data_IF_986346453366
#
_entry.id   IF_986346453366
#
_cell.length_a   1.000
_cell.length_b   1.000
_cell.length_c   1.000
_cell.angle_alpha   90.00
_cell.angle_beta   90.00
_cell.angle_gamma   90.00
#
_symmetry.space_group_name_H-M   'P 1'
#
loop_
_entity.id
_entity.type
_entity.pdbx_description
1 polymer ?
#
# COMPACT_ATOMS: atom_id res chain seq x y z
N UNK A 1 -16.74 -8.46 19.23
CA UNK A 1 -15.96 -7.66 17.55
C UNK A 1 -15.08 -7.90 16.57
N UNK A 2 -15.42 -7.80 15.57
CA UNK A 2 -14.03 -8.48 14.80
C UNK A 2 -13.23 -6.71 14.39
N UNK A 3 -12.15 -6.37 14.85
CA UNK A 3 -11.28 -5.72 14.33
C UNK A 3 -10.19 -5.53 13.20
N UNK A 4 -10.24 -5.03 11.99
CA UNK A 4 -9.36 -5.51 10.90
C UNK A 4 -8.09 -4.58 11.32
N UNK A 5 -7.23 -4.43 12.00
CA UNK A 5 -5.74 -3.66 11.56
C UNK A 5 -5.37 -3.58 9.89
N UNK A 6 -5.41 -2.30 9.63
CA UNK A 6 -4.88 -1.93 7.85
C UNK A 6 -3.79 -1.32 8.05
N UNK A 7 -2.85 -1.86 7.83
CA UNK A 7 -1.61 -0.91 8.08
C UNK A 7 -0.01 -1.24 7.93
N UNK A 8 0.85 -0.46 8.27
CA UNK A 8 2.54 -0.45 7.36
C UNK A 8 3.36 -1.75 8.31
N UNK A 9 4.31 -1.28 8.69
CA UNK A 9 5.44 -2.29 9.34
C UNK A 9 5.10 -2.29 10.84
N UNK A 10 5.15 -0.70 11.02
CA UNK A 10 4.64 -0.80 12.58
C UNK A 10 3.49 -1.70 13.42
N UNK A 11 2.65 -1.88 12.28
CA UNK A 11 1.34 -2.92 12.29
C UNK A 11 1.88 -4.78 12.34
N UNK A 12 3.47 -4.67 11.65
CA UNK A 12 3.44 -5.90 12.04
C UNK A 12 3.78 -7.06 13.44
N UNK A 13 4.09 -7.90 13.15
CA UNK A 13 4.27 -9.13 14.15
C UNK A 13 5.56 -9.05 14.99
N UNK A 14 7.06 -8.61 14.53
CA UNK A 14 7.94 -9.10 15.41
C UNK A 14 8.18 -8.07 16.17
N UNK A 15 7.50 -6.34 16.01
CA UNK A 15 7.91 -5.45 16.85
C UNK A 15 6.88 -4.15 16.30
N UNK A 16 5.71 -4.73 16.04
CA UNK A 16 5.07 -3.53 16.09
C UNK A 16 4.07 -3.39 17.23
N UNK A 17 3.12 -2.53 17.23
CA UNK A 17 1.75 -2.11 18.41
C UNK A 17 0.69 -3.55 18.25
N UNK A 18 0.95 -4.08 16.88
CA UNK A 18 -0.61 -4.88 16.47
C UNK A 18 -0.37 -5.89 17.45
N UNK A 19 0.99 -6.42 17.62
CA UNK A 19 0.80 -8.10 18.11
C UNK A 19 0.24 -7.60 19.56
N UNK A 20 1.31 -6.36 20.18
CA UNK A 20 0.59 -5.86 21.08
C UNK A 20 -0.75 -6.12 21.84
N UNK A 21 -1.48 -5.48 20.57
CA UNK A 21 -2.83 -5.02 20.43
C UNK A 21 -3.34 -6.77 20.24
N UNK A 22 -3.16 -7.20 19.63
CA UNK A 22 -4.16 -8.67 19.72
C UNK A 22 -4.12 -9.31 21.24
N UNK A 23 -2.73 -9.07 21.95
CA UNK A 23 -2.29 -9.99 22.89
C UNK A 23 -3.33 -9.08 24.38
N UNK A 24 -3.61 -7.56 24.03
CA UNK A 24 -3.90 -6.94 25.23
C UNK A 24 -5.94 -6.89 24.92
N UNK A 25 -6.01 -7.00 23.43
CA UNK A 25 -7.68 -7.36 22.76
C UNK A 25 -8.29 -8.69 22.94
N UNK A 26 -7.63 -9.31 23.90
CA UNK A 26 -8.73 -10.58 23.79
C UNK A 26 -9.92 -11.08 23.63
N UNK A 27 -10.82 -10.06 24.37
CA UNK A 27 -12.13 -9.76 23.85
C UNK A 27 -12.51 -9.98 22.74
N UNK A 28 -11.89 -9.71 21.77
CA UNK A 28 -11.98 -9.22 20.14
C UNK A 28 -11.40 -9.80 19.11
N UNK A 29 -12.20 -10.43 18.03
CA UNK A 29 -11.33 -11.10 16.85
C UNK A 29 -10.50 -9.94 16.49
N UNK A 30 -9.31 -10.44 16.37
CA UNK A 30 -8.40 -9.55 15.35
C UNK A 30 -8.13 -9.96 14.39
N UNK A 31 -8.22 -9.23 13.23
CA UNK A 31 -7.51 -9.70 12.19
C UNK A 31 -6.23 -8.61 11.51
N UNK A 32 -5.01 -8.66 11.42
CA UNK A 32 -4.47 -8.23 11.02
C UNK A 32 -3.89 -8.43 10.07
N UNK A 33 -4.60 -6.98 8.46
CA UNK A 33 -3.82 -7.51 7.67
C UNK A 33 -2.79 -6.38 6.67
N UNK A 34 -2.17 -6.18 7.63
CA UNK A 34 -1.20 -5.69 7.40
C UNK A 34 0.47 -5.89 6.17
N UNK A 35 0.85 -4.86 5.82
CA UNK A 35 1.80 -5.37 4.61
C UNK A 35 2.76 -3.98 4.67
N UNK A 36 3.72 -4.33 5.16
CA UNK A 36 5.44 -3.33 5.16
C UNK A 36 5.50 -2.75 4.19
N UNK A 37 6.39 -1.48 4.02
CA UNK A 37 7.14 -0.88 2.72
C UNK A 37 5.92 -0.54 1.83
N UNK A 38 4.41 -0.67 1.75
CA UNK A 38 3.85 0.52 0.84
C UNK A 38 2.84 1.58 1.88
N UNK A 39 2.16 2.30 0.93
CA UNK A 39 1.43 3.02 1.27
C UNK A 39 0.41 2.95 1.67
N UNK A 40 -0.65 3.94 2.03
CA UNK A 40 -2.30 3.98 1.81
C UNK A 40 -3.49 3.65 1.31
N UNK A 41 -2.56 3.77 -0.19
CA UNK A 41 -3.20 3.23 -1.43
C UNK A 41 -3.07 1.79 -1.09
N UNK A 42 -2.28 1.01 -0.67
CA UNK A 42 -2.25 -0.68 -0.56
C UNK A 42 -3.32 -0.61 0.82
N UNK A 43 -3.17 0.16 1.65
CA UNK A 43 -4.45 0.16 2.73
C UNK A 43 -5.56 -0.23 2.36
N UNK A 44 -6.06 0.80 1.00
CA UNK A 44 -7.31 1.14 0.18
C UNK A 44 -7.60 -0.13 -0.28
N UNK A 45 -6.57 -0.44 -1.23
CA UNK A 45 -6.92 -2.20 -1.99
C UNK A 45 -7.10 -3.01 -0.93
N UNK A 46 -6.62 -3.11 0.50
CA UNK A 46 -6.82 -4.39 1.19
C UNK A 46 -8.09 -4.24 1.78
N UNK A 47 -9.14 -2.86 1.11
CA UNK A 47 -10.13 -2.61 1.84
C UNK A 47 -11.33 -3.14 0.60
N UNK A 48 -10.89 -2.67 -0.54
CA UNK A 48 -11.66 -3.18 -1.79
C UNK A 48 -11.86 -4.61 -1.91
N UNK A 49 -10.73 -5.22 -1.40
CA UNK A 49 -10.63 -7.16 -1.73
C UNK A 49 -11.51 -7.40 -0.64
N UNK A 50 -12.38 -7.04 0.68
CA UNK A 50 -12.97 -7.53 1.02
C UNK A 50 -14.43 -7.34 0.77
N UNK A 51 -14.52 -6.63 -0.15
CA UNK A 51 -15.70 -6.80 -0.78
C UNK A 51 -16.05 -7.37 -2.15
N UNK A 52 -14.96 -8.82 -2.31
CA UNK A 52 -14.73 -9.54 -3.19
C UNK A 52 -14.59 -10.92 -2.58
N UNK A 53 -14.41 -10.88 -1.20
CA UNK A 53 -14.32 -12.31 -0.40
C UNK A 53 -15.08 -12.60 0.31
N UNK A 54 -16.18 -13.72 -0.12
CA UNK A 54 -17.41 -14.47 0.92
C UNK A 54 -17.40 -14.11 2.41
N UNK A 55 -16.02 -13.41 3.10
CA UNK A 55 -15.87 -13.15 4.78
C UNK A 55 -16.86 -11.68 5.53
N UNK A 56 -17.13 -12.40 6.57
CA UNK A 56 -18.08 -11.37 7.12
C UNK A 56 -17.25 -10.08 7.16
N UNK A 57 -17.18 -9.05 7.08
CA UNK A 57 -16.64 -7.38 7.22
C UNK A 57 -16.54 -7.40 8.31
N UNK A 58 -15.32 -6.45 8.85
CA UNK A 58 -15.02 -6.27 10.10
C UNK A 58 -16.01 -5.44 11.22
N UNK A 59 -16.35 -5.16 11.92
CA UNK A 59 -17.21 -4.05 12.76
C UNK A 59 -16.44 -2.61 13.19
N UNK A 60 -14.78 -2.86 13.13
CA UNK A 60 -13.70 -1.67 13.32
C UNK A 60 -12.95 -2.27 12.19
N UNK A 61 -12.34 -0.66 11.88
CA UNK A 61 -11.34 -1.23 10.89
C UNK A 61 -10.36 0.31 11.76
N UNK A 62 -9.60 -0.30 12.09
CA UNK A 62 -7.59 0.90 12.67
C UNK A 62 -6.77 1.11 11.20
N UNK A 63 -6.95 1.97 10.64
CA UNK A 63 -5.83 2.29 9.49
C UNK A 63 -4.70 3.30 9.64
N UNK A 64 -3.45 2.41 9.11
CA UNK A 64 -2.15 2.97 10.01
C UNK A 64 -1.37 3.06 9.04
N UNK A 65 -1.23 4.12 7.71
CA UNK A 65 -0.34 3.73 6.72
C UNK A 65 0.76 5.29 7.00
N UNK A 66 0.17 6.54 7.62
CA UNK A 66 1.16 7.77 7.85
C UNK A 66 2.43 7.70 7.46
N UNK A 67 3.08 6.97 8.26
CA UNK A 67 4.47 6.41 8.03
C UNK A 67 4.87 6.38 7.08
N UNK A 68 4.63 5.55 6.17
CA UNK A 68 4.80 4.90 4.73
C UNK A 68 4.71 6.02 3.73
N UNK A 69 3.29 6.83 4.19
CA UNK A 69 2.65 7.42 3.01
C UNK A 69 3.87 9.68 3.33
N UNK A 70 4.11 9.54 4.48
CA UNK A 70 5.77 10.67 4.65
C UNK A 70 7.16 9.58 3.87
N UNK A 71 7.83 8.54 3.82
CA UNK A 71 8.54 8.06 3.17
C UNK A 71 8.24 8.39 1.74
N UNK A 72 6.98 7.97 1.11
CA UNK A 72 6.49 7.71 -0.15
C UNK A 72 6.37 9.14 -1.28
N UNK A 73 5.82 10.07 0.20
CA UNK A 73 5.83 11.37 -0.41
C UNK A 73 7.43 11.90 -0.58
N UNK A 74 8.62 11.97 0.41
CA UNK A 74 9.56 12.35 0.12
C UNK A 74 10.44 11.77 -0.71
N UNK A 75 10.12 10.44 -0.92
CA UNK A 75 10.81 9.74 -2.54
C UNK A 75 10.11 10.63 -3.67
N UNK A 76 9.10 11.11 -3.58
CA UNK A 76 8.64 11.92 -4.53
C UNK A 76 7.60 10.88 -5.37
N UNK A 77 7.09 9.45 -4.85
CA UNK A 77 6.50 8.45 -5.92
C UNK A 77 5.11 9.19 -5.82
N UNK A 78 4.63 9.72 -4.33
CA UNK A 78 3.53 10.05 -4.49
C UNK A 78 2.99 11.37 -3.94
N UNK A 79 2.16 12.15 -4.74
CA UNK A 79 1.66 13.17 -4.54
C UNK A 79 0.58 13.67 -3.39
N UNK A 80 1.22 15.11 -2.37
CA UNK A 80 -0.24 15.08 -1.26
C UNK A 80 -1.63 14.82 -2.54
N UNK A 81 -1.93 15.19 -3.65
CA UNK A 81 -3.29 15.30 -4.20
C UNK A 81 -3.57 13.48 -4.24
N UNK A 82 -2.68 12.34 -4.45
CA UNK A 82 -3.20 11.19 -4.42
C UNK A 82 -2.87 10.76 -2.90
N UNK A 83 -2.61 11.21 -2.24
CA UNK A 83 -3.22 10.93 -0.55
C UNK A 83 -3.98 11.63 -0.06
N UNK A 84 -4.19 12.52 -0.53
CA UNK A 84 -5.56 13.03 -0.23
C UNK A 84 -7.29 12.37 -0.95
N UNK A 85 -6.84 12.26 -1.92
CA UNK A 85 -7.64 11.06 -2.56
C UNK A 85 -7.58 9.29 -2.09
N UNK A 86 -6.60 9.35 -1.89
CA UNK A 86 -6.55 7.84 -1.31
C UNK A 86 -7.15 7.66 -0.02
N UNK A 87 -7.08 8.41 1.20
CA UNK A 87 -7.55 8.80 2.51
C UNK A 87 -9.12 9.37 1.94
N UNK A 88 -9.36 9.87 1.36
CA UNK A 88 -11.02 10.24 1.25
C UNK A 88 -11.98 8.44 0.30
N UNK A 89 -11.04 7.98 -0.08
CA UNK A 89 -11.76 6.83 -0.95
C UNK A 89 -11.86 5.72 0.36
N UNK A 90 -10.81 5.81 1.37
CA UNK A 90 -11.18 4.43 2.53
C UNK A 90 -12.16 5.36 3.46
N UNK A 91 -12.42 6.60 3.35
CA UNK A 91 -13.41 7.51 4.09
C UNK A 91 -14.84 6.96 3.58
N UNK A 92 -14.47 6.89 2.49
CA UNK A 92 -16.00 6.57 1.47
C UNK A 92 -16.32 4.99 1.01
N UNK A 93 -15.13 4.29 1.28
CA UNK A 93 -15.61 2.70 1.58
C UNK A 93 -16.19 2.79 3.27
N UNK A 94 -15.45 2.69 3.89
CA UNK A 94 -16.30 2.44 5.45
C UNK A 94 -17.56 3.23 5.41
N UNK A 95 -17.50 4.30 5.12
CA UNK A 95 -18.87 5.22 5.28
C UNK A 95 -19.64 4.49 4.26
N UNK A 96 -19.51 3.85 3.35
CA UNK A 96 -20.65 3.24 2.17
C UNK A 96 -20.72 1.97 3.12
N UNK A 97 -20.27 0.93 4.01
CA UNK A 97 -20.01 0.08 4.32
C UNK A 97 -20.40 -0.07 5.81
N UNK A 98 -20.48 1.45 6.01
CA UNK A 98 -21.44 1.10 7.83
C UNK A 98 -20.09 1.24 8.99
N UNK A 99 -18.72 0.99 8.28
CA UNK A 99 -17.96 0.82 9.33
C UNK A 99 -17.19 1.83 10.12
N UNK A 100 -17.36 1.24 11.18
CA UNK A 100 -16.13 2.26 11.86
C UNK A 100 -14.94 2.40 11.85
N UNK A 101 -14.20 3.50 11.85
CA UNK A 101 -13.24 4.15 11.33
C UNK A 101 -11.99 4.65 12.24
N UNK A 102 -10.86 3.95 12.98
CA UNK A 102 -9.73 5.07 13.33
C UNK A 102 -8.59 5.31 12.63
N UNK A 103 -8.35 6.36 12.30
CA UNK A 103 -6.75 6.64 12.05
C UNK A 103 -5.63 6.52 12.46
N UNK A 104 -5.06 6.05 12.76
CA UNK A 104 -3.47 5.67 13.45
C UNK A 104 -2.22 6.47 12.87
N UNK A 105 -1.99 7.69 13.33
CA UNK A 105 -1.25 8.41 12.78
C UNK A 105 0.18 8.67 13.43
N UNK A 106 1.10 6.95 12.74
CA UNK A 106 2.25 7.01 13.67
C UNK A 106 2.93 7.94 12.06
N UNK A 107 4.15 8.76 13.01
CA UNK A 107 6.01 9.18 12.69
C UNK A 107 6.63 8.58 12.43
N UNK A 108 8.10 9.03 11.89
CA UNK A 108 9.02 8.36 11.60
C UNK A 108 10.14 9.19 12.47
N UNK A 109 11.06 8.86 13.17
CA UNK A 109 11.88 9.31 14.25
C UNK A 109 12.59 10.63 13.84
N UNK A 110 12.00 11.56 14.52
CA UNK A 110 12.70 12.95 14.95
C UNK A 110 14.36 13.40 14.34
N UNK A 111 15.04 12.47 13.67
CA UNK A 111 16.26 12.88 13.44
C UNK A 111 16.45 12.71 12.22
N UNK A 112 15.63 12.42 11.01
CA UNK A 112 15.63 12.74 9.73
C UNK A 112 16.24 14.03 9.27
N UNK A 113 16.60 13.63 7.56
CA UNK A 113 16.69 15.07 6.82
C UNK A 113 15.68 15.38 6.77
N UNK A 114 15.98 16.86 6.76
CA UNK A 114 15.14 18.31 6.79
C UNK A 114 13.78 17.89 6.09
N UNK A 115 14.00 17.11 4.87
CA UNK A 115 12.73 16.93 3.74
C UNK A 115 11.77 15.72 4.59
N UNK A 116 12.03 14.83 5.15
CA UNK A 116 11.45 13.83 5.85
C UNK A 116 10.16 14.84 7.00
N UNK A 117 10.98 15.57 7.45
CA UNK A 117 10.17 16.35 8.02
C UNK A 117 8.99 17.24 7.95
N UNK A 118 9.99 17.97 6.85
CA UNK A 118 8.66 18.59 6.01
C UNK A 118 6.96 17.75 5.95
N UNK A 119 7.77 16.51 5.53
CA UNK A 119 6.55 15.53 4.80
C UNK A 119 5.82 14.73 6.18
N UNK A 120 6.01 14.86 7.14
CA UNK A 120 5.78 15.13 8.62
C UNK A 120 4.53 15.75 8.88
N UNK A 121 5.00 16.71 8.73
CA UNK A 121 3.65 18.09 8.73
C UNK A 121 2.78 17.89 7.73
N UNK A 122 3.23 17.99 6.29
CA UNK A 122 2.22 17.58 5.32
C UNK A 122 1.01 16.08 5.73
N UNK A 123 1.79 15.41 5.58
CA UNK A 123 0.63 13.89 5.57
C UNK A 123 0.17 14.06 6.96
N UNK A 124 0.77 14.59 8.36
CA UNK A 124 -0.21 14.62 9.60
C UNK A 124 -1.39 15.26 9.09
N UNK A 125 -1.43 16.56 8.38
CA UNK A 125 -2.40 17.64 8.43
C UNK A 125 -3.06 17.20 7.40
N UNK A 126 -3.24 16.38 6.26
CA UNK A 126 -4.22 15.69 5.62
C UNK A 126 -5.03 14.47 6.54
N UNK A 127 -4.31 13.94 6.76
CA UNK A 127 -5.18 12.69 8.13
C UNK A 127 -5.92 13.38 8.57
N UNK A 128 -5.53 14.61 9.42
CA UNK A 128 -5.93 15.47 10.47
C UNK A 128 -7.54 16.46 9.90
N UNK A 129 -7.33 16.82 8.93
CA UNK A 129 -8.23 17.54 7.69
C UNK A 129 -9.30 16.68 7.22
N UNK A 130 -8.96 15.29 7.05
CA UNK A 130 -9.75 14.53 6.50
C UNK A 130 -10.44 13.68 7.64
N UNK A 131 -9.79 13.78 8.94
CA UNK A 131 -10.61 12.92 10.23
C UNK A 131 -11.74 14.68 10.58
N UNK A 132 -11.10 15.56 10.72
CA UNK A 132 -12.33 16.42 11.57
C UNK A 132 -13.44 16.63 10.43
N UNK A 133 -13.01 16.63 8.80
CA UNK A 133 -13.87 16.94 7.77
C UNK A 133 -15.30 15.40 8.03
N UNK A 134 -14.94 14.73 7.90
CA UNK A 134 -15.57 13.37 7.84
C UNK A 134 -15.91 12.64 9.45
N UNK A 135 -15.73 13.26 10.19
CA UNK A 135 -15.97 12.95 11.87
C UNK A 135 -15.44 11.35 12.08
N UNK A 136 -14.25 11.32 11.76
CA UNK A 136 -13.00 10.28 11.99
C UNK A 136 -12.65 10.66 13.06
N UNK A 137 -12.17 9.36 13.80
CA UNK A 137 -11.17 9.59 15.04
C UNK A 137 -9.71 9.55 14.09
N UNK A 138 -8.99 10.32 14.42
CA UNK A 138 -7.32 10.28 14.14
C UNK A 138 -6.77 10.51 15.73
N UNK A 139 -5.81 9.87 15.44
CA UNK A 139 -5.04 9.44 16.67
C UNK A 139 -3.31 9.80 16.45
N UNK A 140 -2.55 10.65 16.90
CA UNK A 140 -1.32 11.43 16.57
C UNK A 140 -0.73 11.11 17.28
N UNK A 141 0.72 10.72 17.16
CA UNK A 141 1.69 9.74 17.95
C UNK A 141 1.87 10.98 18.92
N UNK A 142 2.21 12.01 18.41
CA UNK A 142 2.11 13.35 19.69
C UNK A 142 0.67 13.52 20.60
N UNK A 143 -0.03 13.04 20.30
CA UNK A 143 -1.60 13.28 21.07
C UNK A 143 -1.00 11.80 21.81
N UNK A 144 -0.62 10.79 21.44
CA UNK A 144 -0.43 9.35 22.41
C UNK A 144 1.10 10.12 23.59
N UNK A 145 1.82 10.37 23.17
CA UNK A 145 3.47 10.69 23.67
C UNK A 145 3.48 11.62 24.40
N UNK A 146 2.91 13.32 23.51
CA UNK A 146 3.45 14.18 23.88
C UNK A 146 4.62 14.27 22.37
N UNK A 147 5.09 15.27 22.24
CA UNK A 147 6.28 15.41 21.04
C UNK A 147 7.23 13.86 20.86
N UNK A 148 6.94 13.31 19.95
CA UNK A 148 7.94 12.38 19.65
C UNK A 148 9.76 12.12 20.04
N UNK A 149 10.65 11.59 20.63
CA UNK A 149 11.84 11.47 20.40
C UNK A 149 12.47 10.66 19.82
N UNK A 150 13.70 10.97 19.95
CA UNK A 150 14.56 9.74 19.11
C UNK A 150 14.77 8.39 20.31
N UNK A 151 14.63 8.10 21.85
CA UNK A 151 14.31 7.18 21.85
C UNK A 151 13.17 6.57 22.18
N UNK A 152 12.11 6.59 21.32
CA UNK A 152 10.94 5.95 21.42
C UNK A 152 10.98 5.22 20.06
N UNK A 153 11.62 5.12 19.35
CA UNK A 153 12.37 4.15 18.08
C UNK A 153 13.56 3.52 18.24
N UNK A 154 13.07 2.03 18.13
CA UNK A 154 14.28 0.99 17.69
C UNK A 154 15.69 1.36 16.63
N UNK A 155 14.61 2.04 15.32
CA UNK A 155 14.95 2.38 14.02
C UNK A 155 14.31 3.29 13.56
N UNK A 156 15.34 4.30 12.31
CA UNK A 156 14.03 5.09 11.70
C UNK A 156 13.26 5.09 11.61
N UNK A 157 12.02 4.26 11.84
CA UNK A 157 10.98 3.91 11.34
C UNK A 157 9.95 3.13 12.22
N UNK A 158 10.67 2.23 13.11
CA UNK A 158 9.75 1.31 13.83
C UNK A 158 10.04 2.11 15.47
N UNK A 159 8.97 2.09 16.39
CA UNK A 159 8.41 2.07 17.64
C UNK A 159 9.32 1.27 18.52
N UNK A 160 9.35 1.79 19.88
CA UNK A 160 10.19 0.68 21.06
C UNK A 160 8.94 0.07 21.54
N UNK A 161 9.03 -0.95 22.07
CA UNK A 161 8.34 -1.98 22.68
C UNK A 161 7.19 -1.50 23.76
N UNK A 162 7.79 -0.36 24.69
CA UNK A 162 6.98 0.25 25.12
C UNK A 162 6.35 1.32 25.01
N UNK A 163 6.55 1.67 23.51
CA UNK A 163 6.14 3.11 23.52
C UNK A 163 4.77 2.84 22.25
N UNK A 164 5.32 1.37 21.71
CA UNK A 164 4.23 0.31 21.45
C UNK A 164 2.92 0.27 22.02
N UNK A 165 3.32 -0.55 23.64
CA UNK A 165 2.68 -0.91 24.42
C UNK A 165 1.23 0.46 24.89
N UNK A 166 1.75 2.17 24.62
CA UNK A 166 1.15 3.18 24.85
C UNK A 166 0.00 3.54 23.69
N UNK A 167 0.80 2.62 22.58
CA UNK A 167 -0.19 3.20 21.17
C UNK A 167 -1.53 2.30 21.52
N UNK A 168 -1.09 0.78 22.16
CA UNK A 168 -2.24 -0.11 22.29
C UNK A 168 -2.92 0.29 23.44
N UNK A 169 -2.85 1.05 24.30
CA UNK A 169 -3.60 1.11 25.52
C UNK A 169 -4.38 2.82 25.70
N UNK A 170 -3.61 3.65 23.96
CA UNK A 170 -4.41 4.48 23.66
C UNK A 170 -5.97 4.05 22.79
N UNK A 171 -5.57 3.18 21.98
CA UNK A 171 -6.56 2.73 20.74
C UNK A 171 -7.50 1.91 21.45
N UNK A 172 -7.32 1.25 22.77
CA UNK A 172 -8.20 0.19 23.39
C UNK A 172 -9.02 1.15 24.33
N UNK A 173 -8.36 2.25 24.68
CA UNK A 173 -9.12 3.15 25.67
C UNK A 173 -9.96 3.51 24.94
N UNK A 174 -10.36 4.39 23.32
CA UNK A 174 -10.64 4.95 22.36
C UNK A 174 -11.79 4.28 21.59
N UNK A 175 -11.66 2.46 21.35
CA UNK A 175 -12.62 1.48 21.15
C UNK A 175 -13.67 1.59 22.52
N UNK A 176 -13.30 1.49 23.73
CA UNK A 176 -13.78 1.18 25.28
C UNK A 176 -14.99 1.82 25.22
N UNK A 177 -14.63 3.31 25.10
CA UNK A 177 -15.27 4.98 25.16
C UNK A 177 -16.33 4.99 23.91
N UNK A 178 -16.22 4.16 23.05
CA UNK A 178 -16.88 4.32 21.56
C UNK A 178 -17.17 4.94 20.77
N UNK A 179 -15.77 5.65 20.56
CA UNK A 179 -15.34 7.02 19.94
C UNK A 179 -14.65 6.31 18.30
N UNK A 180 -15.06 4.82 18.32
CA UNK A 180 -15.29 4.68 16.76
C UNK A 180 -15.95 5.21 15.93
N UNK A 181 -16.05 6.12 15.16
CA UNK A 181 -17.37 6.60 14.55
C UNK A 181 -17.26 6.00 13.03
N UNK A 182 -18.88 5.83 12.49
CA UNK A 182 -18.73 5.50 10.93
C UNK A 182 -18.48 6.76 10.23
N UNK A 183 -17.50 7.22 9.50
CA UNK A 183 -17.59 8.09 8.90
C UNK A 183 -18.85 9.38 7.76
N UNK A 184 -18.67 9.90 7.82
CA UNK A 184 -19.62 11.03 6.89
C UNK A 184 -18.86 11.42 5.67
N UNK A 185 -19.33 10.78 4.89
CA UNK A 185 -18.55 10.89 3.56
C UNK A 185 -19.94 11.49 2.50
N UNK A 186 -20.29 12.23 1.61
CA UNK A 186 -20.91 12.44 0.98
C UNK A 186 -20.64 11.12 -0.01
N UNK A 187 -21.86 10.76 -1.12
CA UNK A 187 -21.34 9.81 -1.82
C UNK A 187 -20.87 10.34 -3.20
N UNK A 188 -19.46 10.20 -3.71
CA UNK A 188 -18.56 10.42 -4.62
C UNK A 188 -18.31 8.84 -5.30
N UNK A 189 -17.98 8.94 -6.16
CA UNK A 189 -16.95 7.52 -7.21
C UNK A 189 -15.73 7.72 -6.51
N UNK A 190 -15.11 6.49 -6.50
CA UNK A 190 -14.13 6.02 -5.71
C UNK A 190 -12.86 6.24 -6.79
N UNK A 191 -11.88 7.89 -6.07
CA UNK A 191 -10.50 8.02 -7.08
C UNK A 191 -9.66 7.05 -7.77
N UNK A 192 -9.87 5.76 -7.05
CA UNK A 192 -8.77 4.40 -7.30
C UNK A 192 -9.94 3.43 -7.98
N UNK A 193 -9.42 2.17 -8.59
CA UNK A 193 -9.39 1.36 -8.87
C UNK A 193 -8.60 0.24 -9.13
N UNK A 194 -9.09 -0.80 -9.19
CA UNK A 194 -7.84 -2.06 -9.00
C UNK A 194 -8.73 -3.17 -9.89
N UNK A 195 -7.69 -3.27 -10.91
CA UNK A 195 -8.17 -4.32 -11.67
C UNK A 195 -7.16 -5.60 -11.41
N UNK A 196 -7.78 -6.79 -11.25
CA UNK A 196 -6.88 -8.00 -10.44
C UNK A 196 -6.32 -9.16 -11.98
N UNK A 197 -5.27 -9.66 -11.80
CA UNK A 197 -4.73 -10.78 -12.75
C UNK A 197 -6.26 -11.20 -13.35
N UNK A 198 -7.15 -11.89 -12.93
CA UNK A 198 -8.57 -12.33 -13.65
C UNK A 198 -8.69 -11.36 -14.35
N UNK A 199 -8.38 -9.96 -14.74
CA UNK A 199 -8.93 -9.06 -15.82
C UNK A 199 -7.80 -9.19 -17.11
N UNK A 200 -7.02 -9.38 -16.55
CA UNK A 200 -6.13 -9.50 -17.67
C UNK A 200 -6.15 -10.22 -19.04
N UNK A 201 -6.23 -9.91 -19.90
CA UNK A 201 -5.97 -10.78 -21.65
C UNK A 201 -4.31 -11.16 -21.34
N UNK A 202 -3.71 -12.68 -21.42
CA UNK A 202 -2.50 -12.97 -21.77
C UNK A 202 -2.16 -13.43 -23.43
N UNK A 203 -0.86 -13.08 -23.74
CA UNK A 203 -0.14 -13.61 -24.45
C UNK A 203 1.11 -14.19 -24.18
N UNK A 204 1.32 -14.99 -24.90
CA UNK A 204 2.77 -15.72 -25.15
C UNK A 204 2.85 -16.70 -23.45
N UNK A 205 4.24 -16.63 -23.35
CA UNK A 205 4.41 -17.34 -22.33
C UNK A 205 4.13 -16.62 -20.59
N UNK A 206 2.68 -17.02 -20.85
CA UNK A 206 1.90 -16.35 -19.01
C UNK A 206 1.37 -17.31 -18.81
N UNK A 207 1.26 -17.59 -17.61
CA UNK A 207 0.29 -18.25 -16.67
C UNK A 207 -0.23 -17.75 -15.39
N UNK A 208 -1.60 -18.34 -14.97
CA UNK A 208 -2.63 -17.92 -13.36
C UNK A 208 -1.50 -18.88 -12.58
N UNK A 209 -0.99 -18.33 -11.43
CA UNK A 209 -0.44 -18.88 -10.32
C UNK A 209 -1.40 -18.55 -9.09
N UNK A 210 -2.28 -19.60 -8.42
CA UNK A 210 -2.72 -19.10 -6.98
C UNK A 210 -1.44 -19.02 -5.93
N UNK A 211 -1.28 -17.63 -5.30
CA UNK A 211 -0.53 -17.55 -4.25
C UNK A 211 -0.92 -17.32 -3.10
N UNK A 212 -0.56 -17.79 -1.80
CA UNK A 212 -1.21 -18.25 -0.63
C UNK A 212 0.07 -17.27 0.10
N UNK A 213 -0.43 -16.46 1.28
CA UNK A 213 1.18 -15.99 2.06
C UNK A 213 0.51 -15.93 3.09
N UNK A 214 1.10 -15.47 4.05
CA UNK A 214 0.26 -14.52 5.98
C UNK A 214 -0.08 -13.38 5.53
N UNK A 215 0.33 -12.73 4.60
CA UNK A 215 -0.28 -10.88 4.31
C UNK A 215 -1.20 -10.91 3.22
N UNK A 216 -0.82 -12.19 2.04
CA UNK A 216 -1.31 -11.34 0.80
C UNK A 216 -1.81 -12.96 0.42
N UNK A 217 -3.13 -13.08 0.32
CA UNK A 217 -3.19 -14.57 -0.96
C UNK A 217 -4.28 -13.84 -2.58
N UNK A 218 -3.93 -14.78 -3.72
CA UNK A 218 -4.52 -14.13 -4.26
C UNK A 218 -4.22 -14.70 -5.82
N UNK A 219 -4.68 -14.30 -7.03
CA UNK A 219 -4.65 -14.89 -8.39
C UNK A 219 -3.28 -14.16 -8.88
N UNK A 220 -2.00 -14.93 -9.41
CA UNK A 220 -0.93 -14.21 -9.51
C UNK A 220 -1.33 -14.25 -11.15
N UNK A 221 -0.74 -13.09 -11.88
CA UNK A 221 0.07 -13.41 -13.25
C UNK A 221 1.61 -13.60 -13.37
N UNK A 222 2.08 -14.59 -14.00
CA UNK A 222 3.22 -14.91 -14.00
C UNK A 222 3.81 -15.02 -15.51
N UNK A 223 4.29 -14.03 -15.63
CA UNK A 223 4.61 -13.55 -17.21
C UNK A 223 6.83 -13.69 -17.09
N UNK A 224 6.94 -14.55 -18.57
CA UNK A 224 7.82 -15.35 -18.51
C UNK A 224 8.80 -14.62 -19.88
N UNK A 225 9.68 -14.37 -20.40
CA UNK A 225 10.18 -13.82 -21.61
C UNK A 225 9.15 -14.18 -22.63
N UNK A 226 9.26 -13.09 -23.67
CA UNK A 226 8.43 -12.62 -24.48
C UNK A 226 6.67 -13.09 -24.25
N UNK A 227 6.42 -13.02 -23.02
CA UNK A 227 4.99 -13.20 -22.77
C UNK A 227 4.76 -11.27 -22.16
N UNK A 228 3.24 -11.06 -22.37
CA UNK A 228 2.63 -10.34 -22.31
C UNK A 228 1.40 -10.28 -21.27
N UNK A 229 0.65 -9.30 -21.06
CA UNK A 229 -0.71 -9.40 -20.30
C UNK A 229 -1.14 -7.78 -20.38
N UNK A 230 -2.63 -7.84 -20.70
CA UNK A 230 -3.13 -6.23 -21.14
C UNK A 230 -4.65 -6.42 -19.79
N UNK A 231 -4.28 -5.27 -19.33
CA UNK A 231 -5.79 -4.26 -18.81
C UNK A 231 -5.92 -3.70 -19.12
N UNK A 232 -7.69 -3.63 -18.62
CA UNK A 232 -8.05 -2.34 -19.59
C UNK A 232 -7.45 -1.16 -18.45
N UNK A 233 -7.61 -0.24 -19.44
CA UNK A 233 -6.94 1.17 -19.16
C UNK A 233 -7.52 2.20 -19.41
N UNK A 234 -8.50 2.94 -18.65
CA UNK A 234 -8.96 3.82 -18.50
C UNK A 234 -9.03 4.77 -17.64
N UNK A 235 -8.13 5.62 -17.50
CA UNK A 235 -7.49 6.63 -16.24
C UNK A 235 -5.68 6.44 -16.20
N UNK A 236 -5.36 6.92 -15.09
CA UNK A 236 -4.12 7.10 -15.38
C UNK A 236 -3.32 5.65 -14.10
N UNK A 237 -2.29 4.94 -14.73
CA UNK A 237 -1.81 3.47 -14.08
C UNK A 237 -0.95 4.48 -12.58
N UNK A 238 -1.58 4.01 -11.25
CA UNK A 238 -0.72 4.47 -10.30
C UNK A 238 0.60 3.71 -10.05
N UNK A 239 0.09 2.21 -10.12
CA UNK A 239 1.13 1.28 -9.68
C UNK A 239 0.58 0.26 -9.68
N UNK A 240 1.47 -0.92 -9.70
CA UNK A 240 1.45 -2.57 -9.98
C UNK A 240 1.58 -3.23 -9.29
N UNK A 241 0.98 -3.94 -8.37
CA UNK A 241 0.97 -4.67 -7.29
C UNK A 241 1.24 -5.94 -7.73
N UNK A 242 2.66 -6.79 -7.43
CA UNK A 242 3.51 -7.02 -7.51
C UNK A 242 4.65 -8.70 -6.81
N UNK A 243 4.67 -9.36 -6.80
CA UNK A 243 5.64 -9.94 -5.61
C UNK A 243 7.20 -10.27 -6.67
N UNK A 244 8.12 -9.67 -5.50
CA UNK A 244 9.54 -9.66 -6.22
C UNK A 244 10.33 -10.79 -4.97
N UNK A 245 10.59 -11.83 -6.83
CA UNK A 245 11.32 -13.08 -6.03
C UNK A 245 12.25 -13.04 -6.59
N UNK A 246 13.03 -14.05 -6.33
CA UNK A 246 14.88 -13.99 -6.75
C UNK A 246 14.89 -14.12 -8.43
N UNK A 247 13.65 -14.55 -8.95
CA UNK A 247 13.80 -14.32 -10.69
C UNK A 247 12.93 -13.41 -11.19
N UNK A 248 13.03 -12.07 -10.09
CA UNK A 248 12.33 -10.67 -10.55
C UNK A 248 13.63 -10.21 -11.58
N UNK A 249 12.74 -9.60 -12.61
CA UNK A 249 13.38 -9.03 -13.51
C UNK A 249 12.51 -7.16 -14.16
N UNK A 250 13.39 -7.10 -14.76
CA UNK A 250 12.83 -5.62 -15.04
C UNK A 250 11.80 -5.98 -16.43
N UNK A 251 10.86 -5.31 -16.65
CA UNK A 251 9.69 -5.70 -17.42
C UNK A 251 9.43 -4.02 -18.32
N UNK A 252 8.73 -4.49 -19.13
CA UNK A 252 7.77 -3.02 -19.88
C UNK A 252 6.63 -2.70 -19.56
N UNK A 253 5.77 -1.34 -19.68
CA UNK A 253 4.99 -0.73 -19.09
C UNK A 253 4.39 -0.38 -20.41
N UNK A 254 3.94 -0.32 -21.15
CA UNK A 254 3.18 0.39 -22.20
C UNK A 254 1.62 1.19 -22.19
N UNK A 255 1.34 2.47 -22.65
CA UNK A 255 0.00 2.60 -22.33
C UNK A 255 0.08 3.93 -23.65
N UNK A 256 -0.83 3.28 -24.95
CA UNK A 256 -0.66 3.76 -26.34
C UNK A 256 0.66 4.33 -26.75
N UNK A 257 1.10 5.35 -26.91
CA UNK A 257 2.49 5.31 -27.96
C UNK A 257 3.58 5.49 -26.69
N UNK A 258 3.28 5.84 -25.61
CA UNK A 258 4.19 5.67 -24.40
C UNK A 258 4.86 4.64 -23.36
N UNK A 259 5.93 4.00 -23.89
CA UNK A 259 6.59 3.02 -23.29
C UNK A 259 7.57 2.97 -21.75
N UNK A 260 7.66 2.26 -21.14
CA UNK A 260 8.61 2.76 -19.92
C UNK A 260 9.26 1.19 -19.51
N UNK A 261 10.27 1.47 -18.93
CA UNK A 261 10.73 -0.07 -17.97
C UNK A 261 10.89 0.12 -16.80
N UNK A 262 10.59 -0.89 -16.33
CA UNK A 262 10.74 -1.07 -14.62
C UNK A 262 11.03 -2.12 -13.98
N UNK A 263 11.53 -2.07 -12.96
CA UNK A 263 12.21 -3.04 -12.22
C UNK A 263 11.50 -3.91 -11.00
N UNK A 264 11.01 -5.43 -11.20
CA UNK A 264 10.40 -6.08 -9.88
C UNK A 264 11.38 -6.10 -8.77
N UNK A 265 12.49 -6.41 -8.83
CA UNK A 265 13.22 -6.89 -7.77
C UNK A 265 13.62 -5.53 -6.96
N UNK A 266 13.82 -5.51 -5.50
CA UNK A 266 13.39 -4.81 -4.30
C UNK A 266 14.78 -5.80 -3.27
N UNK A 267 15.76 -4.40 -2.61
CA UNK A 267 16.55 -4.59 -1.82
C UNK A 267 16.10 -4.86 -0.16
N UNK A 268 14.41 -4.57 -0.50
CA UNK A 268 13.75 -5.46 0.91
C UNK A 268 13.56 -6.34 0.61
N UNK A 269 14.24 -7.32 -0.22
CA UNK A 269 14.35 -8.70 -0.65
C UNK A 269 15.08 -9.10 0.45
N UNK A 270 15.73 -8.61 1.38
CA UNK A 270 16.90 -9.19 1.87
C UNK A 270 16.37 -9.37 3.54
N UNK A 271 15.65 -8.91 3.82
CA UNK A 271 14.54 -8.95 4.59
C UNK A 271 13.48 -9.82 4.76
N UNK A 272 12.66 -9.53 3.62
CA UNK A 272 11.29 -10.76 3.23
C UNK A 272 11.28 -11.15 1.79
N UNK A 273 12.45 -12.51 1.72
CA UNK A 273 12.75 -12.97 0.60
C UNK A 273 11.16 -13.39 -0.52
N UNK A 274 10.29 -13.18 -0.39
CA UNK A 274 8.80 -13.37 -1.14
C UNK A 274 8.35 -12.22 -0.75
N UNK A 275 8.93 -11.30 -1.11
CA UNK A 275 7.87 -9.45 -0.89
C UNK A 275 6.92 -9.42 -1.82
N UNK A 276 5.76 -8.66 -1.24
CA UNK A 276 4.40 -8.12 -1.74
C UNK A 276 4.63 -6.80 -1.81
N UNK A 277 4.62 -6.03 -3.21
CA UNK A 277 4.91 -4.59 -2.72
C UNK A 277 3.29 -4.45 -4.17
N UNK A 278 3.27 -2.79 -3.60
CA UNK A 278 2.75 -1.49 -4.47
C UNK A 278 3.52 -1.11 -5.46
N UNK A 279 4.50 -1.30 -6.41
CA UNK A 279 5.30 -0.82 -7.42
C UNK A 279 4.51 0.82 -7.80
N UNK A 280 4.74 1.57 -7.29
CA UNK A 280 4.12 3.01 -7.54
C UNK A 280 5.18 3.26 -9.07
N UNK A 281 4.52 4.37 -9.88
CA UNK A 281 4.96 5.03 -11.10
C UNK A 281 5.31 6.40 -10.35
N UNK A 282 6.51 6.48 -11.14
CA UNK A 282 7.24 8.39 -10.67
C UNK A 282 6.07 9.18 -11.11
N UNK A 283 5.74 9.34 -12.48
CA UNK A 283 5.26 9.91 -13.09
C UNK A 283 3.76 8.97 -13.48
N UNK A 284 2.75 9.27 -13.14
CA UNK A 284 1.35 8.57 -13.33
C UNK A 284 1.31 8.47 -15.08
N UNK A 285 0.85 6.96 -15.50
CA UNK A 285 0.79 6.71 -17.03
C UNK A 285 -0.41 7.10 -17.30
N UNK A 286 -0.81 7.94 -17.96
CA UNK A 286 -2.23 8.27 -18.88
C UNK A 286 -2.32 6.89 -19.78
N UNK A 287 -4.15 5.95 -19.75
CA UNK A 287 -3.91 4.97 -20.97
C UNK A 287 -5.35 5.52 -20.74
N UNK A 288 -5.54 5.27 -22.38
CA UNK A 288 -6.53 5.61 -23.33
C UNK A 288 -6.66 4.26 -23.98
N UNK A 289 -7.79 3.16 -23.53
CA UNK A 289 -7.23 1.94 -24.05
C UNK A 289 -6.92 0.77 -23.23
N UNK A 290 -5.63 -0.16 -23.88
CA UNK A 290 -5.71 -0.73 -23.42
C UNK A 290 -4.02 -0.57 -22.23
N UNK A 291 -3.95 -0.89 -21.11
CA UNK A 291 -2.65 -0.93 -20.63
C UNK A 291 -2.02 -2.51 -20.82
N UNK A 292 -0.78 -2.46 -21.65
CA UNK A 292 0.34 -3.67 -21.62
C UNK A 292 1.55 -3.75 -20.60
N UNK A 293 1.72 -4.80 -20.02
CA UNK A 293 2.71 -5.38 -19.27
C UNK A 293 3.34 -6.21 -19.86
N UNK A 294 4.74 -6.22 -20.02
CA UNK A 294 5.14 -7.41 -21.17
C UNK A 294 6.82 -7.79 -20.11
N UNK A 295 7.05 -8.53 -20.73
CA UNK A 295 8.44 -9.01 -20.28
C UNK A 295 9.16 -9.41 -21.71
N UNK A 296 9.87 -8.22 -22.59
CA UNK A 296 10.11 -8.47 -23.80
C UNK A 296 11.25 -9.80 -24.03
N UNK A 297 11.29 -10.08 -25.37
CA UNK A 297 12.23 -11.03 -26.19
C UNK A 297 13.05 -10.63 -26.00
N UNK A 298 13.82 -9.01 -26.22
CA UNK A 298 15.10 -8.66 -26.41
C UNK A 298 15.46 -7.62 -25.45
N UNK A 299 16.82 -8.35 -24.59
CA UNK A 299 16.78 -7.39 -23.48
C UNK A 299 17.46 -6.19 -23.88
N UNK A 300 18.17 -5.95 -25.33
CA UNK A 300 18.26 -4.77 -25.35
C UNK A 300 17.72 -3.93 -25.93
N UNK A 301 16.41 -4.35 -26.77
CA UNK A 301 15.17 -3.61 -26.40
C UNK A 301 14.76 -3.07 -25.34
N UNK A 302 14.58 -3.89 -24.28
CA UNK A 302 14.01 -3.54 -23.45
C UNK A 302 15.05 -2.08 -22.25
N UNK A 303 15.97 -2.21 -22.38
CA UNK A 303 17.11 -1.42 -21.77
C UNK A 303 17.07 0.14 -22.70
N UNK A 304 16.84 -0.21 -23.90
CA UNK A 304 16.56 0.93 -24.35
C UNK A 304 15.16 1.93 -24.13
N UNK A 305 14.10 1.57 -23.38
CA UNK A 305 13.35 1.70 -22.78
C UNK A 305 13.32 2.97 -21.83
N UNK A 306 13.15 4.20 -21.49
CA UNK A 306 12.76 4.98 -20.26
C UNK A 306 12.82 4.58 -18.81
N UNK A 307 13.55 4.44 -18.18
CA UNK A 307 13.35 3.69 -16.52
C UNK A 307 12.41 4.39 -15.36
N UNK A 308 11.72 3.80 -15.49
CA UNK A 308 11.11 4.71 -14.18
C UNK A 308 11.53 3.85 -13.04
N UNK A 309 12.13 4.74 -12.31
CA UNK A 309 12.58 4.34 -10.41
C UNK A 309 11.64 3.70 -9.79
N UNK A 310 12.25 2.42 -9.39
CA UNK A 310 11.33 1.67 -7.94
C UNK A 310 12.56 2.13 -6.83
N UNK A 311 11.66 2.67 -5.53
CA UNK A 311 12.24 2.90 -4.49
C UNK A 311 12.65 1.70 -3.98
N UNK A 312 14.46 1.77 -3.63
CA UNK A 312 14.86 1.00 -2.89
C UNK A 312 15.07 -0.32 -3.95
N UNK A 313 15.20 -0.22 -5.36
CA UNK A 313 15.49 -1.30 -6.43
C UNK A 313 16.86 -1.64 -6.20
N UNK A 314 17.00 -2.91 -6.27
CA UNK A 314 18.16 -3.35 -6.82
C UNK A 314 18.60 -3.95 -8.24
N UNK A 315 19.58 -4.45 -9.26
CA UNK A 315 19.63 -5.27 -10.06
C UNK A 315 18.87 -6.48 -10.26
N UNK A 316 18.42 -6.65 -11.12
CA UNK A 316 18.03 -8.19 -11.26
C UNK A 316 19.05 -9.28 -10.78
N UNK A 317 18.63 -10.41 -9.75
CA UNK A 317 20.06 -11.29 -9.78
C UNK A 317 20.03 -12.50 -10.18
N UNK A 318 18.84 -12.71 -11.06
CA UNK A 318 18.60 -13.39 -12.09
C UNK A 318 19.08 -13.43 -14.01
N UNK A 319 19.66 -14.13 -14.59
CA UNK A 319 20.15 -13.49 -15.76
C UNK A 319 18.96 -13.22 -16.73
N UNK A 320 18.89 -11.93 -17.91
CA UNK A 320 17.82 -11.84 -18.77
C UNK A 320 16.56 -13.32 -18.86
N UNK A 321 17.13 -14.17 -19.02
CA UNK A 321 16.59 -15.59 -20.39
C UNK A 321 15.80 -16.23 -18.91
N UNK A 322 16.36 -15.97 -17.51
CA UNK A 322 15.68 -16.63 -15.93
C UNK A 322 14.45 -15.44 -15.68
N UNK A 323 14.28 -14.58 -15.99
CA UNK A 323 13.18 -13.32 -15.30
C UNK A 323 12.35 -13.64 -15.52
N UNK A 324 11.51 -13.67 -14.55
CA UNK A 324 9.56 -13.59 -14.28
C UNK A 324 9.48 -12.46 -13.76
N UNK A 325 7.99 -12.09 -13.93
CA UNK A 325 7.32 -11.02 -13.70
C UNK A 325 6.16 -11.76 -12.95
N UNK A 326 5.94 -11.36 -11.73
CA UNK A 326 4.31 -12.36 -10.92
C UNK A 326 3.77 -10.70 -10.68
N UNK A 327 2.73 -10.84 -11.18
CA UNK A 327 1.79 -9.50 -10.98
C UNK A 327 0.37 -10.11 -10.13
N UNK A 328 -0.45 -9.53 -9.63
CA UNK A 328 -1.21 -9.47 -8.71
C UNK A 328 -1.96 -8.56 -9.94
N UNK A 329 -2.35 -7.48 -9.98
CA UNK A 329 -3.02 -6.44 -10.37
C UNK A 329 -2.37 -5.15 -10.43
N UNK A 330 -3.30 -4.09 -11.14
CA UNK A 330 -2.80 -2.66 -11.44
C UNK A 330 -3.53 -2.11 -10.68
N UNK A 331 -3.10 -0.92 -10.13
CA UNK A 331 -3.98 0.32 -9.12
C UNK A 331 -3.77 1.57 -10.48
N UNK A 332 -4.78 1.62 -10.68
CA UNK A 332 -5.62 3.15 -11.61
C UNK A 332 -6.07 4.39 -10.96
N UNK A 333 -6.01 5.16 -11.32
CA UNK A 333 -6.99 6.72 -10.63
C UNK A 333 -7.87 6.84 -11.86
N UNK A 334 -9.00 7.67 -11.98
CA UNK A 334 -9.94 7.93 -12.91
C UNK A 334 -9.20 9.10 -12.95
N UNK A 335 -9.69 9.39 -14.58
CA UNK A 335 -9.27 10.58 -15.01
C UNK A 335 -10.19 11.83 -14.48
N UNK A 336 -9.97 12.96 -13.91
CA UNK A 336 -10.76 13.69 -13.46
C UNK A 336 -12.20 13.79 -13.22
N UNK A 337 -11.74 13.84 -11.68
CA UNK A 337 -13.23 13.96 -10.39
C UNK A 337 -13.25 15.24 -10.74
#
# INVERSE_FOLDING_TARGET
MKISLVGGSNTGISYGWARQFEAAAKRHQVENRFLGAVGSLFGLLRLMEMEGEDAPLPDLVIFEYSLNDMMLLDSGLVTPTQLRETLLDVVGFCASRRLPLIFLCLEVQPIGRQRVHACVAVVKRLYLEIAQAHGVRCLTLDAILGPPRPEDFVDEHHLSEEISGRVVDRLLLEIALGRATIPRAPVRPPSFFYHRAAEAQISGPCRRVDLSSTVFSGEFLEIARGGSARWPGHGELIGVMLRSTQTAGEFAIAAGKRKLRKNAQSAMRLAAPRLMLLHYLQKPLACAGDLDISMPASEVELMRLRADRTPLSTAPAAPFDAQLLEIHGVMMRRPGL
#
